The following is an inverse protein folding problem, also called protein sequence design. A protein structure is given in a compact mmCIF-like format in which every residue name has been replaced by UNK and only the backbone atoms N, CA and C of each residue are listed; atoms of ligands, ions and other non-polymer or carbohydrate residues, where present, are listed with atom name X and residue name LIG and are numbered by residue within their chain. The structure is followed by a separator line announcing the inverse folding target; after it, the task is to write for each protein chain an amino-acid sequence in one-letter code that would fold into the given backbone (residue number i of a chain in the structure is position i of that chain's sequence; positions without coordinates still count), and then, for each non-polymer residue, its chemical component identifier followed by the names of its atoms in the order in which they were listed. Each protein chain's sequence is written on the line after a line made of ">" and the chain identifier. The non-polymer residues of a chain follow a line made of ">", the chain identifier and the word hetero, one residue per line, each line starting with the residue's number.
data_IF_521690717322
#
_entry.id   IF_521690717322
#
_cell.length_a   1.000
_cell.length_b   1.000
_cell.length_c   1.000
_cell.angle_alpha   90.00
_cell.angle_beta   90.00
_cell.angle_gamma   90.00
#
_symmetry.space_group_name_H-M   'P 1'
#
loop_
_entity.id
_entity.type
_entity.pdbx_description
1 polymer ?
#
# COMPACT_ATOMS: atom_id res chain seq x y z
N UNK A 1 -6.14 -6.20 -14.01
CA UNK A 1 -5.10 -5.73 -12.67
C UNK A 1 -5.92 -5.59 -11.30
N UNK A 2 -4.79 -6.21 -10.68
CA UNK A 2 -5.14 -6.02 -8.74
C UNK A 2 -5.14 -4.17 -8.79
N UNK A 3 -5.84 -3.76 -7.89
CA UNK A 3 -6.01 -2.31 -7.95
C UNK A 3 -6.27 -2.21 -6.55
N UNK A 4 -6.47 -2.93 -5.63
CA UNK A 4 -6.75 -3.18 -4.13
C UNK A 4 -5.87 -3.86 -3.45
N UNK A 5 -4.61 -3.47 -2.52
CA UNK A 5 -3.88 -4.29 -1.72
C UNK A 5 -3.91 -4.00 -0.10
N UNK A 6 -3.36 -4.53 0.73
CA UNK A 6 -3.28 -4.96 1.43
C UNK A 6 -1.64 -3.89 2.66
N UNK A 7 -2.48 -2.64 2.88
CA UNK A 7 -0.91 -2.05 3.43
C UNK A 7 -0.57 -2.76 4.85
N UNK A 8 0.12 -2.49 5.70
CA UNK A 8 0.88 -2.74 6.86
C UNK A 8 1.56 -1.77 7.20
N UNK A 9 0.96 -0.86 8.60
CA UNK A 9 1.38 -0.17 9.21
C UNK A 9 1.54 -0.40 10.41
N UNK A 10 3.19 -0.76 11.37
CA UNK A 10 3.28 -1.33 13.04
C UNK A 10 1.85 -2.14 13.05
N UNK A 11 1.00 -2.63 13.60
CA UNK A 11 0.35 -3.55 13.67
C UNK A 11 -0.60 -2.66 13.02
N UNK A 12 -1.19 -2.09 11.88
CA UNK A 12 -2.52 -2.21 11.72
C UNK A 12 -2.09 -2.66 9.72
N UNK A 13 -3.93 -2.83 9.73
CA UNK A 13 -3.99 -3.73 8.38
C UNK A 13 -5.11 -2.97 7.46
N UNK A 14 -5.00 -2.47 6.58
CA UNK A 14 -6.05 -1.34 5.60
C UNK A 14 -5.33 -1.75 4.54
N UNK A 15 -6.79 -1.52 3.90
CA UNK A 15 -6.92 -1.80 2.20
C UNK A 15 -6.92 -0.49 1.70
N UNK A 16 -5.87 -0.33 0.83
CA UNK A 16 -5.67 0.85 -0.21
C UNK A 16 -6.18 0.37 -1.46
N UNK A 17 -7.27 1.00 -2.09
CA UNK A 17 -6.83 1.52 -3.64
C UNK A 17 -6.87 2.03 -4.34
N UNK A 18 -5.89 1.63 -5.43
CA UNK A 18 -5.14 2.71 -5.83
C UNK A 18 -6.34 3.16 -7.05
N UNK A 19 -6.52 3.84 -7.86
CA UNK A 19 -7.19 4.67 -8.92
C UNK A 19 -6.38 4.86 -10.02
N UNK A 20 -4.89 5.07 -10.23
CA UNK A 20 -4.21 5.22 -10.83
C UNK A 20 -2.83 4.18 -11.26
N UNK A 21 -2.52 4.27 -12.00
CA UNK A 21 -1.42 2.45 -12.17
C UNK A 21 -0.18 3.15 -12.42
N UNK A 22 -0.06 3.41 -10.87
CA UNK A 22 1.59 3.60 -10.03
C UNK A 22 1.64 2.25 -9.19
N UNK A 23 2.89 2.30 -8.92
CA UNK A 23 3.63 1.57 -8.20
C UNK A 23 3.02 1.60 -6.19
N UNK A 24 2.22 0.61 -6.40
CA UNK A 24 1.93 1.12 -4.77
C UNK A 24 2.86 0.55 -3.56
N UNK A 25 3.91 0.17 -4.38
CA UNK A 25 5.14 0.10 -2.92
C UNK A 25 5.54 1.00 -2.85
N UNK A 26 6.26 2.31 -3.59
CA UNK A 26 6.12 3.63 -3.71
C UNK A 26 5.44 4.91 -3.48
N UNK A 27 4.22 4.65 -3.33
CA UNK A 27 3.02 5.20 -2.95
C UNK A 27 3.20 4.86 -1.13
N UNK A 28 2.89 3.27 -0.77
CA UNK A 28 2.97 3.33 0.77
C UNK A 28 3.76 3.84 1.47
N UNK A 29 5.37 4.18 0.80
CA UNK A 29 6.34 4.49 1.70
C UNK A 29 6.50 5.87 1.33
N UNK A 30 5.96 6.61 -0.01
CA UNK A 30 5.78 8.12 0.61
C UNK A 30 4.71 8.59 1.56
N UNK A 31 3.84 7.73 2.39
CA UNK A 31 2.97 8.18 3.21
C UNK A 31 3.42 7.98 4.37
N UNK A 32 4.17 5.74 4.50
CA UNK A 32 4.26 5.87 5.96
C UNK A 32 5.66 5.13 5.22
N UNK A 33 7.08 6.00 5.34
CA UNK A 33 8.13 5.24 5.46
C UNK A 33 8.06 3.58 6.03
N UNK A 34 7.84 3.40 7.01
CA UNK A 34 7.93 1.88 7.74
C UNK A 34 7.12 1.06 6.92
N UNK A 35 5.17 1.50 6.36
CA UNK A 35 5.02 0.69 5.27
C UNK A 35 5.02 -0.31 4.45
N UNK A 36 4.30 -0.90 4.47
CA UNK A 36 4.76 -2.07 3.55
C UNK A 36 3.57 -2.92 3.17
N UNK A 37 3.43 -3.63 2.05
CA UNK A 37 2.12 -4.26 1.27
C UNK A 37 2.50 -6.02 1.35
N UNK A 38 1.03 -6.22 1.87
CA UNK A 38 0.92 -8.05 1.66
C UNK A 38 1.07 -8.43 0.53
N UNK A 39 2.35 -9.36 -0.31
CA UNK A 39 2.20 -10.08 -1.51
C UNK A 39 1.07 -10.75 -1.56
#
# INVERSE_FOLDING_TARGET
>A
MKRSWTVIVGAKRFTMILMEDCDPVEVVKSIWPEGRIEQ
#
